data_IF_264860357799
#
_entry.id   IF_264860357799
#
_cell.length_a   1.000
_cell.length_b   1.000
_cell.length_c   1.000
_cell.angle_alpha   90.00
_cell.angle_beta   90.00
_cell.angle_gamma   90.00
#
_symmetry.space_group_name_H-M   'P 1'
#
loop_
_entity.id
_entity.type
_entity.pdbx_description
1 polymer ?
#
# COMPACT_ATOMS: atom_id res chain seq x y z
N UNK A 1 -46.79 47.09 42.16
CA UNK A 1 -47.09 46.53 41.27
C UNK A 1 -45.83 46.53 40.18
N UNK A 2 -44.81 45.36 40.08
CA UNK A 2 -43.93 45.67 40.01
C UNK A 2 -43.79 43.85 38.69
N UNK A 3 -43.92 44.08 37.36
CA UNK A 3 -43.81 43.08 36.69
C UNK A 3 -42.57 42.30 36.27
N UNK A 4 -42.35 41.20 36.75
CA UNK A 4 -41.40 40.17 36.53
C UNK A 4 -41.49 39.79 35.28
N UNK A 5 -40.37 40.01 34.32
CA UNK A 5 -40.79 39.49 32.70
C UNK A 5 -39.89 38.40 32.38
N UNK A 6 -40.57 37.17 32.12
CA UNK A 6 -40.16 35.75 32.30
C UNK A 6 -39.02 35.92 31.12
N UNK A 7 -38.07 35.68 30.95
CA UNK A 7 -37.23 35.27 29.48
C UNK A 7 -36.88 33.93 29.21
N UNK A 8 -37.57 33.10 28.27
CA UNK A 8 -37.43 31.55 28.09
C UNK A 8 -36.33 30.95 27.54
N UNK A 9 -35.51 30.61 28.04
CA UNK A 9 -34.06 30.22 27.39
C UNK A 9 -34.52 28.85 26.57
N UNK A 10 -34.63 28.94 25.51
CA UNK A 10 -34.76 27.62 24.62
C UNK A 10 -33.33 27.32 24.28
N UNK A 11 -33.45 25.87 25.21
CA UNK A 11 -32.22 25.26 24.68
C UNK A 11 -31.39 25.11 23.10
N UNK A 12 -30.50 25.39 22.64
CA UNK A 12 -29.88 25.00 21.40
C UNK A 12 -28.71 24.00 21.41
N UNK A 13 -29.75 23.13 21.04
CA UNK A 13 -29.19 21.96 20.54
C UNK A 13 -28.13 21.63 19.27
N UNK A 14 -26.66 21.59 19.58
CA UNK A 14 -26.20 21.74 18.61
C UNK A 14 -25.82 20.43 18.32
N UNK A 15 -26.58 19.87 16.83
CA UNK A 15 -26.22 18.49 16.26
C UNK A 15 -25.10 18.34 16.17
N UNK A 16 -24.54 17.36 16.74
CA UNK A 16 -22.87 16.77 15.96
C UNK A 16 -23.58 16.46 14.52
N UNK A 17 -23.11 16.84 13.68
CA UNK A 17 -22.85 16.13 12.32
C UNK A 17 -21.81 14.83 12.03
N UNK A 18 -22.16 14.00 12.15
CA UNK A 18 -21.12 12.48 11.81
C UNK A 18 -21.02 12.65 10.68
N UNK A 19 -19.90 12.85 10.33
CA UNK A 19 -19.75 12.91 8.27
C UNK A 19 -18.91 11.23 8.04
N UNK A 20 -20.48 11.11 7.36
CA UNK A 20 -20.36 9.80 6.71
C UNK A 20 -18.74 9.87 5.79
N UNK A 21 -18.00 8.52 6.22
CA UNK A 21 -16.68 8.18 5.23
C UNK A 21 -17.72 7.84 4.06
N UNK A 22 -16.70 7.92 3.35
CA UNK A 22 -16.95 7.42 1.59
C UNK A 22 -15.91 6.27 1.13
N UNK A 23 -16.51 5.63 0.78
CA UNK A 23 -15.75 4.28 -0.08
C UNK A 23 -15.29 4.61 -1.46
N UNK A 24 -14.38 3.81 -2.05
CA UNK A 24 -14.18 3.42 -3.51
C UNK A 24 -13.55 2.38 -3.59
N UNK A 25 -13.61 1.57 -4.91
CA UNK A 25 -13.38 0.62 -5.31
C UNK A 25 -11.55 0.18 -5.37
N UNK A 26 -11.05 -0.82 -5.46
CA UNK A 26 -9.75 -1.05 -5.52
C UNK A 26 -9.13 -0.44 -6.92
N UNK A 27 -10.36 -0.84 -7.80
CA UNK A 27 -9.87 -0.38 -8.68
C UNK A 27 -9.89 1.19 -9.45
N UNK A 28 -9.54 1.56 -10.37
CA UNK A 28 -9.92 2.86 -11.05
C UNK A 28 -10.94 3.50 -11.56
N UNK A 29 -11.86 4.24 -11.38
CA UNK A 29 -13.16 4.11 -11.76
C UNK A 29 -13.27 4.56 -13.20
N UNK A 30 -11.86 5.50 -13.40
CA UNK A 30 -12.24 5.96 -14.78
C UNK A 30 -11.53 4.93 -15.87
N UNK A 31 -11.50 3.66 -15.32
CA UNK A 31 -10.71 2.54 -15.85
C UNK A 31 -11.83 1.19 -16.98
N UNK A 32 -12.97 1.75 -16.33
CA UNK A 32 -14.18 0.85 -15.85
C UNK A 32 -15.07 0.64 -17.39
N UNK A 33 -15.06 -0.57 -17.82
CA UNK A 33 -15.95 -0.98 -18.66
C UNK A 33 -17.41 -0.37 -18.97
N UNK A 34 -17.92 0.19 -20.22
CA UNK A 34 -18.93 0.88 -19.94
C UNK A 34 -20.52 -0.27 -19.65
N UNK A 35 -19.87 -1.23 -20.10
CA UNK A 35 -20.99 -2.82 -19.83
C UNK A 35 -21.17 -3.20 -18.64
N UNK A 36 -19.94 -2.90 -17.96
CA UNK A 36 -19.78 -3.77 -16.39
C UNK A 36 -20.27 -2.77 -15.22
N UNK A 37 -21.70 -3.29 -15.17
CA UNK A 37 -22.62 -2.91 -14.32
C UNK A 37 -22.30 -2.76 -12.42
N UNK A 38 -21.34 -3.88 -12.45
CA UNK A 38 -21.54 -3.82 -10.80
C UNK A 38 -20.30 -2.86 -10.37
N UNK A 39 -19.50 -2.75 -12.03
CA UNK A 39 -18.29 -1.47 -10.82
C UNK A 39 -18.50 -0.54 -11.28
N UNK A 40 -19.38 -0.48 -12.21
CA UNK A 40 -19.81 0.98 -12.13
C UNK A 40 -21.04 1.27 -10.56
N UNK A 41 -21.81 0.63 -10.43
CA UNK A 41 -22.33 0.21 -9.08
C UNK A 41 -21.49 0.91 -7.97
N UNK A 42 -20.38 0.18 -8.07
CA UNK A 42 -19.27 0.13 -6.74
C UNK A 42 -18.76 1.70 -6.71
N UNK A 43 -18.67 2.35 -8.40
CA UNK A 43 -18.02 3.83 -8.53
C UNK A 43 -19.14 4.79 -7.96
N UNK A 44 -20.75 4.73 -8.33
CA UNK A 44 -21.67 5.22 -7.99
C UNK A 44 -22.08 5.34 -6.53
N UNK A 45 -21.69 4.09 -5.63
CA UNK A 45 -22.65 3.68 -4.29
C UNK A 45 -21.69 3.65 -3.26
N UNK A 46 -21.08 4.47 -2.68
CA UNK A 46 -20.11 4.20 -1.66
C UNK A 46 -20.43 3.25 -0.72
N UNK A 47 -21.42 2.41 -0.19
CA UNK A 47 -21.85 1.13 0.33
C UNK A 47 -21.70 0.10 0.09
N UNK A 48 -22.51 0.27 -1.31
CA UNK A 48 -21.64 -0.95 -2.48
C UNK A 48 -20.07 -1.16 -2.01
N UNK A 49 -19.19 -0.24 -2.65
CA UNK A 49 -18.06 -0.10 -2.45
C UNK A 49 -17.15 -0.53 -1.00
N UNK A 50 -17.97 -0.21 0.01
CA UNK A 50 -17.82 -0.40 1.01
C UNK A 50 -17.58 -2.09 1.53
N UNK A 51 -19.01 -2.19 0.90
CA UNK A 51 -19.16 -3.75 1.03
C UNK A 51 -18.04 -5.25 0.88
N UNK A 52 -17.63 -4.64 -0.64
CA UNK A 52 -16.94 -5.22 -1.67
C UNK A 52 -15.30 -5.00 -1.07
N UNK A 53 -15.26 -3.84 -0.19
CA UNK A 53 -13.70 -3.74 0.41
C UNK A 53 -13.81 -4.77 1.73
N UNK A 54 -15.13 -4.84 1.87
CA UNK A 54 -14.66 -5.52 3.62
C UNK A 54 -14.89 -7.56 2.74
N UNK A 55 -15.55 -7.71 1.68
CA UNK A 55 -14.96 -8.67 0.84
C UNK A 55 -13.82 -9.40 0.37
N UNK A 56 -12.75 -8.07 0.05
CA UNK A 56 -11.61 -8.03 -0.55
C UNK A 56 -10.67 -8.26 0.79
N UNK A 57 -10.61 -7.63 1.80
CA UNK A 57 -9.99 -7.88 2.78
C UNK A 57 -10.56 -9.03 3.36
N UNK A 58 -11.23 -9.96 3.52
CA UNK A 58 -11.23 -11.29 3.78
C UNK A 58 -10.58 -12.33 2.70
N UNK A 59 -11.15 -11.68 1.27
CA UNK A 59 -10.25 -12.40 0.38
C UNK A 59 -9.04 -12.70 0.24
N UNK A 60 -8.50 -11.69 0.49
CA UNK A 60 -7.10 -11.05 0.65
C UNK A 60 -6.43 -11.64 1.94
N UNK A 61 -6.94 -12.05 3.08
CA UNK A 61 -6.42 -12.67 4.22
C UNK A 61 -6.63 -14.00 3.70
N UNK A 62 -7.43 -15.09 3.32
CA UNK A 62 -7.86 -16.48 3.00
C UNK A 62 -6.52 -16.75 2.07
N UNK A 63 -6.58 -15.54 1.12
CA UNK A 63 -5.41 -15.94 0.05
C UNK A 63 -4.20 -15.88 0.72
N UNK A 64 -3.43 -15.43 1.65
CA UNK A 64 -2.43 -15.26 2.47
C UNK A 64 -2.34 -17.11 3.07
N UNK A 65 -3.45 -16.90 3.92
CA UNK A 65 -3.56 -18.44 4.43
C UNK A 65 -3.53 -19.65 3.73
N UNK A 66 -3.86 -19.58 2.81
CA UNK A 66 -3.71 -20.82 1.58
C UNK A 66 -2.55 -20.52 0.82
N UNK A 67 -1.98 -19.69 1.17
CA UNK A 67 -0.57 -19.58 0.37
C UNK A 67 -0.03 -19.87 -1.31
N UNK A 68 0.70 -19.84 -1.85
CA UNK A 68 0.61 -19.66 -3.19
C UNK A 68 0.35 -21.16 -3.95
N UNK A 69 0.08 -22.22 -3.47
CA UNK A 69 -0.18 -23.79 -3.87
C UNK A 69 -1.71 -23.39 -3.91
N UNK A 70 -2.85 -23.06 -2.49
CA UNK A 70 -4.36 -22.74 -2.89
C UNK A 70 -4.81 -21.66 -3.53
N UNK A 71 -3.84 -20.81 -4.39
CA UNK A 71 -4.23 -19.33 -4.38
C UNK A 71 -5.00 -19.63 -5.85
N UNK A 72 -4.59 -20.36 -6.68
CA UNK A 72 -5.06 -20.71 -8.31
C UNK A 72 -6.68 -21.17 -7.88
N UNK A 73 -6.90 -22.10 -6.62
CA UNK A 73 -7.79 -22.75 -6.80
C UNK A 73 -8.69 -21.71 -6.25
N UNK A 74 -8.83 -21.55 -4.99
CA UNK A 74 -9.57 -20.13 -4.16
C UNK A 74 -9.67 -18.99 -5.17
N UNK A 75 -8.66 -18.52 -6.04
CA UNK A 75 -9.05 -17.44 -7.18
C UNK A 75 -10.35 -18.12 -8.26
N UNK A 76 -10.93 -19.43 -8.82
CA UNK A 76 -11.57 -19.95 -9.19
C UNK A 76 -12.96 -20.00 -8.59
N UNK A 77 -12.64 -20.49 -7.78
CA UNK A 77 -13.97 -20.47 -6.25
C UNK A 77 -14.61 -19.09 -6.39
N UNK A 78 -13.73 -18.27 -6.30
CA UNK A 78 -14.36 -16.96 -6.05
C UNK A 78 -15.04 -16.12 -7.25
N UNK A 79 -14.47 -16.71 -8.12
CA UNK A 79 -14.85 -16.35 -9.29
C UNK A 79 -16.34 -16.86 -10.15
N UNK A 80 -16.41 -18.44 -9.47
CA UNK A 80 -17.40 -18.99 -9.92
C UNK A 80 -18.87 -18.46 -8.62
N UNK A 81 -18.53 -18.39 -7.62
CA UNK A 81 -19.16 -17.57 -6.11
C UNK A 81 -20.06 -16.38 -6.68
N UNK A 82 -18.99 -15.26 -7.10
CA UNK A 82 -19.46 -13.84 -7.32
C UNK A 82 -20.35 -14.04 -8.62
N UNK A 83 -20.75 -15.21 -9.35
CA UNK A 83 -21.81 -15.00 -10.64
C UNK A 83 -22.85 -14.72 -10.07
N UNK A 84 -23.41 -14.90 -8.69
CA UNK A 84 -24.56 -14.82 -7.86
C UNK A 84 -24.93 -13.44 -8.06
N UNK A 85 -23.79 -12.75 -8.20
CA UNK A 85 -24.14 -11.30 -8.03
C UNK A 85 -25.01 -10.63 -9.36
N UNK A 86 -25.07 -12.07 -10.66
CA UNK A 86 -25.66 -11.71 -11.72
C UNK A 86 -27.19 -11.62 -11.63
N UNK A 87 -27.71 -12.00 -10.51
CA UNK A 87 -29.12 -12.37 -10.19
C UNK A 87 -29.37 -10.98 -9.47
N UNK A 88 -28.63 -9.54 -8.71
CA UNK A 88 -29.22 -8.47 -8.20
C UNK A 88 -28.96 -7.41 -9.71
N UNK A 89 -29.24 -8.11 -10.85
CA UNK A 89 -29.28 -7.31 -11.73
C UNK A 89 -30.52 -6.97 -12.50
N UNK A 90 -31.17 -5.47 -12.89
CA UNK A 90 -32.77 -4.94 -12.67
C UNK A 90 -32.39 -4.63 -13.99
N UNK A 91 -33.85 -4.65 -14.73
CA UNK A 91 -34.46 -4.27 -16.19
C UNK A 91 -33.35 -4.93 -17.10
N UNK A 92 -34.01 -4.08 -18.23
CA UNK A 92 -33.41 -4.36 -20.15
C UNK A 92 -31.89 -4.00 -19.77
N UNK A 93 -30.59 -4.58 -20.39
CA UNK A 93 -29.31 -4.00 -20.35
C UNK A 93 -29.57 -2.09 -21.84
N UNK A 94 -29.15 -1.16 -21.07
CA UNK A 94 -28.76 -0.10 -22.13
C UNK A 94 -28.35 -0.10 -23.24
N UNK A 95 -28.41 0.81 -23.94
CA UNK A 95 -27.49 1.23 -25.16
C UNK A 95 -25.66 0.56 -25.09
N UNK A 96 -25.38 0.84 -24.24
CA UNK A 96 -23.90 0.91 -24.02
C UNK A 96 -24.00 -0.84 -23.16
N UNK A 97 -25.12 -1.40 -23.20
CA UNK A 97 -25.12 -2.85 -22.51
C UNK A 97 -24.49 -2.83 -20.90
N UNK A 98 -24.95 -1.70 -19.95
CA UNK A 98 -25.18 -1.88 -18.97
C UNK A 98 -26.55 -2.02 -18.15
N UNK A 99 -26.69 -2.60 -17.38
CA UNK A 99 -27.94 -2.62 -16.19
C UNK A 99 -28.23 -2.41 -15.38
N UNK A 100 -29.53 -2.10 -14.69
CA UNK A 100 -29.25 -1.22 -13.23
C UNK A 100 -28.81 -2.40 -12.48
N UNK A 101 -28.40 -1.92 -11.26
CA UNK A 101 -28.04 -3.24 -10.37
C UNK A 101 -28.92 -2.78 -8.92
N UNK A 102 -29.50 -3.48 -7.82
CA UNK A 102 -29.90 -3.83 -7.05
C UNK A 102 -29.09 -3.40 -5.80
N UNK A 103 -28.48 -2.01 -5.20
CA UNK A 103 -27.91 -2.20 -4.18
C UNK A 103 -27.76 -2.73 -3.23
N UNK A 104 -29.09 -2.96 -2.29
CA UNK A 104 -29.34 -3.97 -1.14
C UNK A 104 -29.44 -5.20 -1.72
N UNK A 105 -29.66 -5.84 -2.44
CA UNK A 105 -29.19 -7.29 -3.38
C UNK A 105 -27.71 -7.13 -3.49
N UNK A 106 -27.07 -6.56 -3.70
CA UNK A 106 -25.46 -6.71 -4.01
C UNK A 106 -25.02 -6.38 -3.31
N UNK A 107 -25.21 -5.65 -1.81
CA UNK A 107 -24.88 -6.12 -0.33
C UNK A 107 -24.77 -7.65 0.31
N UNK A 108 -26.03 -7.44 0.30
CA UNK A 108 -26.64 -9.00 0.92
C UNK A 108 -25.98 -10.25 0.48
N UNK A 109 -25.85 -10.20 -1.06
CA UNK A 109 -25.09 -11.58 -1.74
C UNK A 109 -23.23 -10.91 -1.42
N UNK A 110 -22.29 -10.13 -1.43
CA UNK A 110 -21.28 -9.58 -1.04
C UNK A 110 -21.22 -10.12 0.55
N UNK A 111 -22.18 -10.23 1.07
CA UNK A 111 -22.15 -10.15 2.81
C UNK A 111 -21.86 -11.90 3.02
N UNK A 112 -23.41 -12.35 2.54
CA UNK A 112 -23.09 -13.66 2.08
C UNK A 112 -21.61 -14.46 2.19
N UNK A 113 -21.19 -14.10 0.64
CA UNK A 113 -19.94 -14.54 0.36
C UNK A 113 -19.02 -14.40 1.55
N UNK A 114 -18.99 -13.02 1.61
CA UNK A 114 -17.50 -12.69 2.92
C UNK A 114 -17.90 -13.98 4.12
N UNK A 115 -19.12 -13.89 4.34
CA UNK A 115 -19.35 -15.25 5.83
C UNK A 115 -18.71 -16.07 5.59
N UNK A 116 -19.23 -16.92 4.49
CA UNK A 116 -18.69 -18.41 3.90
C UNK A 116 -17.12 -18.20 4.01
N UNK A 117 -16.15 -17.13 3.27
CA UNK A 117 -15.17 -17.52 3.43
C UNK A 117 -14.29 -17.29 4.59
N UNK A 118 -14.70 -16.43 5.49
CA UNK A 118 -14.26 -16.12 6.76
C UNK A 118 -14.67 -17.45 7.87
N UNK A 119 -15.36 -18.51 7.23
CA UNK A 119 -15.72 -19.66 7.72
C UNK A 119 -14.36 -20.54 8.09
N UNK A 120 -13.59 -20.03 6.67
CA UNK A 120 -12.24 -20.80 6.44
C UNK A 120 -10.99 -20.29 7.12
N UNK A 121 -10.87 -19.48 8.04
CA UNK A 121 -9.71 -18.18 8.38
C UNK A 121 -9.44 -19.13 9.74
N UNK A 122 -8.59 -18.60 10.53
CA UNK A 122 -8.42 -18.82 11.87
C UNK A 122 -7.13 -17.91 12.31
N UNK A 123 -6.94 -18.17 13.59
CA UNK A 123 -5.81 -17.09 14.15
C UNK A 123 -5.79 -15.29 13.76
N UNK A 124 -4.47 -15.14 13.24
CA UNK A 124 -4.54 -13.53 12.67
C UNK A 124 -5.08 -13.46 11.55
N UNK A 125 -5.38 -14.30 10.87
CA UNK A 125 -5.96 -14.58 9.55
C UNK A 125 -7.40 -13.96 9.26
N UNK A 126 -8.13 -14.26 10.56
CA UNK A 126 -9.71 -14.62 11.28
C UNK A 126 -10.14 -12.86 11.72
N UNK A 127 -8.88 -12.59 12.78
CA UNK A 127 -8.93 -11.37 13.32
C UNK A 127 -9.09 -10.29 12.41
N UNK A 128 -8.00 -10.32 11.10
CA UNK A 128 -7.68 -9.67 10.49
C UNK A 128 -8.88 -9.09 9.40
N UNK A 129 -9.55 -10.77 8.68
CA UNK A 129 -10.80 -9.91 8.52
C UNK A 129 -12.08 -9.62 9.05
N UNK A 130 -12.38 -9.96 10.48
CA UNK A 130 -13.07 -9.46 11.60
C UNK A 130 -13.18 -7.95 11.64
N UNK A 131 -11.88 -7.30 11.35
CA UNK A 131 -11.33 -5.52 11.54
C UNK A 131 -12.11 -5.14 11.06
N UNK A 132 -13.15 -3.99 11.84
CA UNK A 132 -13.67 -2.41 10.99
C UNK A 132 -12.75 -2.44 10.01
N UNK A 133 -13.52 -2.18 8.83
CA UNK A 133 -12.62 -1.78 7.06
C UNK A 133 -11.86 -0.54 7.96
N UNK A 134 -12.72 0.51 8.60
CA UNK A 134 -12.18 2.07 8.51
C UNK A 134 -10.93 1.72 9.46
N UNK A 135 -10.54 0.99 10.34
CA UNK A 135 -9.49 0.43 11.53
C UNK A 135 -8.27 -0.31 10.27
N UNK A 136 -8.79 -1.36 9.52
CA UNK A 136 -7.70 -1.80 8.98
C UNK A 136 -7.45 -0.65 7.71
N UNK A 137 -7.98 0.24 7.18
CA UNK A 137 -7.58 0.94 5.83
C UNK A 137 -6.70 2.06 6.89
N UNK A 138 -7.15 2.52 8.37
CA UNK A 138 -5.79 3.11 9.16
C UNK A 138 -4.76 2.51 9.34
N UNK A 139 -4.17 1.42 9.26
CA UNK A 139 -3.16 0.47 10.10
C UNK A 139 -2.48 0.33 8.51
N UNK A 140 -2.75 0.33 7.90
CA UNK A 140 -2.30 -0.03 6.24
C UNK A 140 -1.01 1.98 6.13
N UNK A 141 -2.49 2.71 5.94
CA UNK A 141 -1.80 4.07 6.40
C UNK A 141 -0.89 4.65 7.33
N UNK A 142 -0.82 3.55 9.00
CA UNK A 142 -0.34 4.21 9.96
C UNK A 142 1.13 3.13 9.16
N UNK A 143 1.13 2.20 8.30
CA UNK A 143 2.65 1.12 8.09
C UNK A 143 3.18 2.18 6.82
N UNK A 144 2.29 3.02 6.16
CA UNK A 144 2.75 4.11 4.97
C UNK A 144 3.64 5.17 5.65
N UNK A 145 3.29 5.90 6.98
CA UNK A 145 3.20 6.91 7.33
C UNK A 145 5.10 6.35 7.98
N UNK A 146 4.71 5.27 8.63
CA UNK A 146 6.14 4.67 9.21
C UNK A 146 7.52 4.44 8.18
N UNK A 147 6.74 4.52 6.71
CA UNK A 147 8.00 4.23 5.98
C UNK A 147 8.05 2.62 5.58
N UNK A 148 7.00 1.76 6.00
CA UNK A 148 7.28 0.73 5.64
C UNK A 148 6.71 0.25 3.92
N UNK A 149 5.44 1.46 3.84
CA UNK A 149 5.36 1.44 2.07
C UNK A 149 5.12 2.74 1.25
N UNK A 150 5.97 2.49 -0.05
CA UNK A 150 6.16 3.65 -0.76
C UNK A 150 5.15 4.44 -0.37
N UNK A 151 5.20 6.14 -0.79
CA UNK A 151 4.48 7.29 -0.31
C UNK A 151 3.51 7.42 -1.66
N UNK A 152 3.33 6.32 -2.64
CA UNK A 152 2.79 6.40 -3.61
C UNK A 152 1.87 5.44 -3.62
N UNK A 153 1.85 4.62 -2.56
CA UNK A 153 0.87 3.15 -2.20
C UNK A 153 -0.44 4.15 -2.20
N UNK A 154 -1.40 3.05 -2.89
CA UNK A 154 -2.67 3.05 -2.67
C UNK A 154 -3.61 2.75 -1.16
N UNK A 155 -3.86 3.80 -0.26
CA UNK A 155 -4.77 3.55 1.14
C UNK A 155 -5.98 3.14 0.69
N UNK A 156 -6.57 1.93 0.50
CA UNK A 156 -7.78 1.37 0.29
C UNK A 156 -8.15 -0.20 0.73
N UNK A 157 -7.58 -0.45 2.43
CA UNK A 157 -7.59 -1.77 3.05
C UNK A 157 -7.46 -3.20 2.49
N UNK A 158 -6.63 -2.84 1.13
CA UNK A 158 -6.51 -3.99 0.59
C UNK A 158 -5.17 -4.86 0.71
N UNK A 159 -5.03 -5.88 1.41
CA UNK A 159 -3.62 -5.96 2.36
C UNK A 159 -2.68 -7.32 0.87
N UNK A 160 -2.26 -6.79 -0.28
CA UNK A 160 -1.65 -7.32 -1.65
C UNK A 160 -0.60 -7.63 -1.30
N UNK A 161 0.29 -7.72 -1.70
CA UNK A 161 1.48 -8.80 -1.63
C UNK A 161 2.71 -7.91 -1.45
N UNK A 162 3.13 -6.71 -1.32
CA UNK A 162 3.72 -5.30 -1.02
C UNK A 162 3.76 -5.30 0.32
N UNK A 163 2.11 -5.25 0.59
CA UNK A 163 1.41 -4.90 2.31
C UNK A 163 1.99 -5.73 3.39
N UNK A 164 2.08 -7.32 2.78
CA UNK A 164 2.27 -8.56 3.43
C UNK A 164 3.59 -8.45 3.66
N UNK A 165 4.39 -8.01 2.65
CA UNK A 165 5.82 -7.93 2.69
C UNK A 165 6.32 -6.32 3.46
N UNK A 166 5.59 -5.27 3.96
CA UNK A 166 5.17 -4.15 4.52
C UNK A 166 5.37 -4.84 6.01
N UNK A 167 4.48 -5.19 6.12
CA UNK A 167 3.45 -6.24 7.97
C UNK A 167 4.93 -7.00 8.28
N UNK A 168 5.46 -7.88 7.65
CA UNK A 168 6.28 -9.24 8.01
C UNK A 168 7.86 -8.26 8.21
N UNK A 169 7.70 -7.07 7.36
CA UNK A 169 9.37 -6.51 7.61
C UNK A 169 9.05 -5.68 9.14
N UNK A 170 7.70 -4.62 9.37
CA UNK A 170 7.46 -4.14 10.56
C UNK A 170 7.40 -4.84 11.62
N UNK A 171 6.94 -6.44 11.46
CA UNK A 171 6.74 -7.53 12.87
C UNK A 171 8.48 -7.84 13.35
N UNK A 172 9.11 -8.14 12.05
CA UNK A 172 10.60 -8.63 12.55
C UNK A 172 11.22 -7.19 12.47
N UNK A 173 10.99 -5.80 12.92
CA UNK A 173 11.42 -4.91 13.19
C UNK A 173 11.03 -4.62 14.98
N UNK A 174 9.84 -4.81 14.90
CA UNK A 174 9.22 -4.75 16.51
C UNK A 174 9.47 -5.91 17.02
N UNK A 175 10.21 -6.78 16.78
CA UNK A 175 10.29 -8.08 17.38
C UNK A 175 9.00 -8.88 17.74
N UNK A 176 8.15 -8.43 17.09
CA UNK A 176 6.84 -9.37 17.13
C UNK A 176 6.89 -11.23 17.52
N UNK A 177 6.37 -12.03 17.86
CA UNK A 177 6.29 -13.20 18.59
C UNK A 177 6.34 -13.71 17.10
N UNK A 178 5.46 -13.50 16.53
CA UNK A 178 4.63 -13.97 14.71
C UNK A 178 5.31 -13.02 13.64
N UNK A 179 6.02 -13.41 12.48
CA UNK A 179 5.80 -12.53 11.12
C UNK A 179 5.52 -13.41 10.37
N UNK A 180 4.00 -13.19 9.91
CA UNK A 180 3.61 -14.12 9.00
C UNK A 180 2.86 -13.42 8.05
N UNK A 181 2.79 -12.10 8.06
CA UNK A 181 2.44 -11.02 7.17
C UNK A 181 1.05 -10.40 7.19
N UNK A 182 0.50 -11.14 8.58
CA UNK A 182 -1.40 -11.23 9.06
C UNK A 182 -0.80 -9.57 10.14
N UNK A 183 -1.64 -8.50 10.52
CA UNK A 183 -2.02 -7.85 11.56
C UNK A 183 -2.90 -8.46 12.21
N UNK A 184 -2.34 -9.32 13.64
CA UNK A 184 -2.92 -9.46 14.83
C UNK A 184 -3.75 -8.57 15.72
N UNK A 185 -4.97 -8.69 16.29
CA UNK A 185 -5.21 -7.70 16.97
C UNK A 185 -4.02 -7.15 17.77
N UNK A 186 -3.23 -7.56 18.48
CA UNK A 186 -2.40 -7.31 19.04
C UNK A 186 -0.87 -6.47 18.81
N UNK A 187 -0.71 -6.84 17.28
CA UNK A 187 -0.18 -6.05 16.53
C UNK A 187 -0.81 -5.10 15.83
N UNK A 188 -2.16 -4.75 15.92
CA UNK A 188 -2.90 -3.91 15.41
C UNK A 188 -2.83 -2.92 16.84
N UNK A 189 -3.08 -3.02 17.98
CA UNK A 189 -2.65 -2.30 19.61
C UNK A 189 -1.13 -1.42 19.24
N UNK A 190 -0.28 -2.21 18.98
CA UNK A 190 1.22 -2.03 19.26
C UNK A 190 1.45 -0.87 17.67
N UNK A 191 0.79 -1.00 16.47
CA UNK A 191 0.84 -0.17 15.51
C UNK A 191 0.35 1.12 15.77
N UNK A 192 -0.82 1.31 16.00
CA UNK A 192 -1.87 2.40 16.83
C UNK A 192 -0.76 2.73 17.96
N UNK A 193 -0.15 2.89 18.27
CA UNK A 193 0.88 3.17 19.33
C UNK A 193 -0.23 2.85 21.06
N UNK A 194 -0.41 2.09 21.36
CA UNK A 194 -0.72 1.68 22.32
C UNK A 194 -0.21 1.28 22.92
N UNK A 195 0.67 0.45 22.60
CA UNK A 195 1.58 -0.57 23.00
C UNK A 195 2.84 -0.12 24.18
N UNK A 196 2.95 1.08 24.37
CA UNK A 196 3.80 1.88 25.46
C UNK A 196 3.08 2.61 26.23
N UNK A 197 1.74 2.39 26.76
CA UNK A 197 0.77 3.33 27.66
C UNK A 197 1.17 2.65 28.76
N UNK A 198 1.69 1.62 29.10
CA UNK A 198 1.91 0.60 30.66
C UNK A 198 2.77 1.89 31.20
N UNK A 199 4.08 1.98 30.25
CA UNK A 199 4.98 2.99 31.08
C UNK A 199 4.68 4.40 31.15
N UNK A 200 3.34 4.93 30.93
CA UNK A 200 2.99 6.34 30.64
C UNK A 200 1.96 6.44 31.71
N UNK A 201 1.21 5.34 32.00
CA UNK A 201 0.49 5.82 33.56
C UNK A 201 1.16 6.20 34.84
N UNK A 202 2.40 5.48 35.01
CA UNK A 202 3.11 5.58 36.40
C UNK A 202 4.24 6.89 36.56
N UNK A 203 4.26 7.12 35.14
CA UNK A 203 5.01 9.20 35.64
C UNK A 203 3.45 10.08 35.54
N UNK A 204 2.32 9.80 35.51
CA UNK A 204 1.80 10.97 35.14
C UNK A 204 0.46 10.94 36.65
N UNK A 205 0.79 10.12 37.67
CA UNK A 205 0.63 10.61 38.96
C UNK A 205 0.97 11.40 40.16
N UNK A 206 2.58 11.54 39.78
CA UNK A 206 3.14 12.34 40.56
C UNK A 206 3.14 14.08 39.44
N UNK A 207 2.38 14.49 39.07
CA UNK A 207 3.26 15.62 38.66
C UNK A 207 1.69 16.94 37.71
N UNK A 208 0.18 16.40 38.80
CA UNK A 208 -1.08 17.04 39.01
C UNK A 208 -0.46 18.45 39.80
N UNK A 209 0.56 18.95 39.50
CA UNK A 209 0.26 20.59 40.01
C UNK A 209 1.19 21.62 39.41
N UNK A 210 1.14 21.55 38.46
CA UNK A 210 1.61 23.42 38.17
C UNK A 210 0.54 23.57 36.52
N UNK A 211 -0.32 24.44 37.03
CA UNK A 211 -1.37 24.95 35.50
C UNK A 211 -0.49 25.61 34.87
N UNK A 212 -0.60 26.12 33.69
CA UNK A 212 -0.76 27.30 32.50
C UNK A 212 0.28 27.36 31.52
N UNK A 213 -0.68 27.08 30.17
CA UNK A 213 -0.38 28.41 29.55
C UNK A 213 0.56 27.22 28.09
N UNK A 214 -0.30 26.54 27.52
CA UNK A 214 0.30 25.93 25.82
C UNK A 214 0.05 27.35 24.75
N UNK A 215 1.14 27.94 24.33
CA UNK A 215 1.14 28.90 23.17
C UNK A 215 1.55 28.10 22.02
N UNK A 216 0.59 27.81 20.88
CA UNK A 216 0.56 27.12 19.68
C UNK A 216 1.42 27.98 19.01
N UNK A 217 3.12 26.89 18.69
CA UNK A 217 3.75 27.67 18.36
C UNK A 217 3.39 26.81 16.46
N UNK A 218 3.34 28.01 15.64
CA UNK A 218 3.70 27.53 14.02
C UNK A 218 5.71 27.05 13.97
N UNK A 219 6.05 26.27 13.66
CA UNK A 219 7.13 25.44 13.57
C UNK A 219 7.35 24.62 12.20
N UNK A 220 7.57 25.64 11.58
CA UNK A 220 7.98 25.05 9.55
C UNK A 220 9.04 23.98 10.44
N UNK A 221 8.75 22.60 10.23
CA UNK A 221 10.02 21.55 9.57
C UNK A 221 10.86 21.82 8.47
N UNK A 222 12.08 22.47 9.15
CA UNK A 222 12.77 22.13 8.29
C UNK A 222 13.27 21.02 8.02
N UNK A 223 13.27 20.59 6.63
CA UNK A 223 13.86 18.82 6.13
C UNK A 223 14.88 18.56 7.37
N UNK A 224 15.19 17.98 8.04
CA UNK A 224 15.47 17.22 8.88
C UNK A 224 16.16 16.04 7.96
N UNK A 225 17.53 16.33 7.03
CA UNK A 225 17.68 15.21 6.27
C UNK A 225 18.83 13.87 7.36
N UNK A 226 17.85 12.89 7.66
CA UNK A 226 18.46 12.09 8.79
C UNK A 226 19.42 10.98 8.81
N UNK A 227 20.42 10.82 9.47
CA UNK A 227 21.87 10.57 8.59
C UNK A 227 21.39 9.10 7.88
N UNK A 228 20.56 8.07 8.04
CA UNK A 228 20.37 7.17 7.38
C UNK A 228 20.14 7.54 5.61
N UNK A 229 19.75 9.07 5.12
CA UNK A 229 19.10 9.07 3.96
C UNK A 229 20.75 9.63 3.26
N UNK A 230 21.67 9.70 4.49
CA UNK A 230 23.21 10.42 3.85
C UNK A 230 23.42 8.99 3.31
N UNK A 231 23.52 7.64 4.43
CA UNK A 231 24.32 6.71 4.15
C UNK A 231 23.85 6.08 3.04
N UNK A 232 22.82 6.44 2.94
CA UNK A 232 22.05 5.31 1.31
C UNK A 232 22.46 5.94 0.25
N UNK A 233 22.36 7.46 0.22
CA UNK A 233 22.73 8.26 -0.54
C UNK A 233 24.39 7.89 -1.35
N UNK A 234 25.26 7.97 -0.22
CA UNK A 234 26.18 7.43 -0.18
C UNK A 234 26.59 6.43 -0.73
N UNK A 235 25.99 5.06 -0.34
CA UNK A 235 25.68 3.92 -0.39
C UNK A 235 25.61 3.28 -2.51
N UNK A 236 24.17 4.34 -2.67
CA UNK A 236 24.51 4.51 -4.38
C UNK A 236 24.97 4.77 -5.41
N UNK A 237 25.71 6.31 -4.92
CA UNK A 237 26.97 6.91 -5.55
C UNK A 237 28.37 5.82 -5.39
N UNK A 238 28.08 5.02 -4.84
CA UNK A 238 29.49 4.28 -4.26
C UNK A 238 29.48 3.14 -6.04
N UNK A 239 28.14 2.24 -5.50
CA UNK A 239 27.56 1.65 -6.18
C UNK A 239 27.64 1.97 -8.14
N UNK A 240 26.77 3.18 -8.07
CA UNK A 240 26.74 3.41 -9.45
C UNK A 240 28.54 4.09 -9.90
N UNK A 241 29.63 4.22 -9.12
CA UNK A 241 30.95 4.21 -9.15
C UNK A 241 31.65 3.39 -10.04
N UNK A 242 30.99 1.95 -9.00
CA UNK A 242 31.72 0.75 -9.32
C UNK A 242 31.35 -0.03 -10.80
N UNK A 243 30.00 0.97 -11.21
CA UNK A 243 28.89 0.13 -12.17
C UNK A 243 30.08 0.79 -13.22
N UNK A 244 30.18 2.08 -13.47
CA UNK A 244 30.14 3.10 -14.39
C UNK A 244 32.13 2.74 -14.78
N UNK A 245 32.81 2.33 -13.60
CA UNK A 245 34.17 1.97 -14.00
C UNK A 245 34.25 0.74 -14.65
N UNK A 246 33.17 -0.73 -14.10
CA UNK A 246 32.79 -1.95 -15.06
C UNK A 246 33.05 -1.63 -16.39
N UNK A 247 31.72 -0.56 -16.91
CA UNK A 247 31.16 -0.20 -18.02
C UNK A 247 32.16 0.42 -18.77
N UNK A 248 33.26 0.99 -17.92
CA UNK A 248 33.90 2.11 -19.22
C UNK A 248 35.61 0.67 -19.35
N UNK A 249 35.46 -0.42 -18.47
CA UNK A 249 36.23 -1.22 -18.52
C UNK A 249 36.72 -1.80 -20.11
N UNK A 250 36.39 -1.93 -21.26
CA UNK A 250 36.81 -2.46 -22.25
C UNK A 250 37.49 -1.48 -22.36
N UNK A 251 37.20 0.12 -22.86
CA UNK A 251 38.09 1.46 -23.32
C UNK A 251 39.18 1.82 -22.72
N UNK A 252 39.05 1.40 -20.96
CA UNK A 252 40.02 1.48 -20.04
C UNK A 252 41.46 0.33 -20.74
N UNK A 253 41.21 -0.54 -20.99
CA UNK A 253 41.84 -1.92 -21.48
C UNK A 253 42.28 -1.74 -22.61
N UNK A 254 41.90 -0.99 -23.82
CA UNK A 254 42.21 -0.70 -24.96
C UNK A 254 43.11 0.67 -25.08
N UNK A 255 43.07 1.05 -24.03
CA UNK A 255 44.02 2.41 -23.81
C UNK A 255 45.17 1.95 -23.60
N UNK A 256 45.42 1.03 -22.00
CA UNK A 256 46.47 0.60 -21.51
C UNK A 256 47.62 -0.32 -22.65
N UNK A 257 46.74 -1.26 -23.75
CA UNK A 257 47.18 -1.92 -24.75
C UNK A 257 47.87 -0.94 -25.94
N UNK A 258 47.88 0.31 -25.96
CA UNK A 258 48.17 1.25 -26.93
C UNK A 258 47.18 1.00 -28.37
N UNK A 259 46.35 0.76 -28.28
CA UNK A 259 45.58 -0.06 -29.50
C UNK A 259 45.38 1.61 -30.54
N UNK A 260 45.78 1.20 -31.55
CA UNK A 260 44.86 1.81 -32.83
C UNK A 260 43.70 2.30 -32.92
N UNK A 261 42.74 1.58 -32.57
CA UNK A 261 41.47 2.02 -32.73
C UNK A 261 40.99 2.58 -30.94
N UNK A 262 41.40 3.07 -30.36
CA UNK A 262 40.90 2.87 -29.11
C UNK A 262 39.50 3.72 -29.49
N UNK A 263 39.27 4.86 -30.04
CA UNK A 263 38.23 5.37 -30.45
C UNK A 263 36.97 4.57 -31.26
N UNK A 264 37.28 3.73 -31.85
CA UNK A 264 35.66 2.52 -32.32
C UNK A 264 35.91 2.14 -31.16
N UNK A 265 36.65 1.41 -30.10
CA UNK A 265 36.50 0.54 -29.17
C UNK A 265 35.37 1.43 -28.03
N UNK A 266 36.01 2.89 -27.86
CA UNK A 266 35.23 3.74 -27.22
C UNK A 266 33.60 4.11 -27.91
N UNK A 267 33.36 4.28 -28.91
CA UNK A 267 32.33 4.50 -29.66
C UNK A 267 31.08 3.32 -29.28
N UNK A 268 32.07 2.06 -29.57
CA UNK A 268 31.09 1.11 -29.32
C UNK A 268 30.59 0.86 -28.07
N UNK A 269 31.53 0.90 -27.00
CA UNK A 269 31.11 1.17 -25.20
C UNK A 269 29.68 1.78 -24.83
N UNK A 270 30.02 3.28 -26.10
CA UNK A 270 29.22 4.30 -25.48
C UNK A 270 27.69 4.05 -25.51
N UNK A 271 28.02 3.62 -27.32
CA UNK A 271 26.47 3.63 -27.90
C UNK A 271 25.99 2.37 -27.47
N UNK A 272 26.71 1.56 -27.43
CA UNK A 272 25.71 -0.65 -27.54
C UNK A 272 26.22 -0.97 -26.27
N UNK A 273 27.34 -0.82 -25.65
CA UNK A 273 27.64 -0.82 -23.95
C UNK A 273 26.40 -0.94 -23.18
N UNK A 274 25.30 -0.42 -22.72
CA UNK A 274 24.38 -0.66 -22.50
C UNK A 274 23.82 -1.98 -22.61
N UNK A 275 24.27 -3.18 -23.58
CA UNK A 275 23.80 -4.09 -23.91
C UNK A 275 24.37 -5.43 -23.80
N UNK A 276 24.60 -6.45 -23.08
CA UNK A 276 25.32 -7.17 -22.95
C UNK A 276 26.23 -7.32 -24.26
N UNK A 277 26.00 -7.86 -25.35
CA UNK A 277 25.99 -8.05 -26.51
C UNK A 277 27.16 -6.60 -27.20
N UNK A 278 27.22 -5.63 -27.42
CA UNK A 278 27.77 -4.18 -27.19
C UNK A 278 29.29 -4.22 -26.39
N UNK A 279 28.33 -4.73 -24.93
CA UNK A 279 30.05 -4.50 -24.43
C UNK A 279 30.94 -5.87 -24.76
N UNK A 280 30.66 -6.62 -24.59
CA UNK A 280 31.25 -8.31 -24.97
C UNK A 280 32.27 -8.50 -26.74
N UNK A 281 31.75 -7.54 -27.81
CA UNK A 281 31.92 -7.05 -28.55
C UNK A 281 33.29 -6.05 -28.54
N UNK A 282 32.90 -4.90 -27.62
CA UNK A 282 33.81 -4.21 -27.00
C UNK A 282 34.88 -4.32 -26.48
N UNK A 283 35.10 -5.35 -25.71
CA UNK A 283 36.22 -6.40 -24.79
C UNK A 283 36.92 -7.12 -26.02
N UNK A 284 35.93 -7.93 -26.82
CA UNK A 284 36.56 -8.94 -27.86
C UNK A 284 37.66 -7.77 -28.56
N UNK A 285 37.19 -6.60 -28.99
CA UNK A 285 37.85 -5.92 -30.11
C UNK A 285 39.39 -4.80 -29.50
N UNK A 286 38.97 -4.51 -27.93
CA UNK A 286 40.03 -4.66 -27.67
C UNK A 286 40.97 -5.65 -26.77
N UNK A 287 40.66 -6.76 -27.04
CA UNK A 287 41.74 -7.69 -26.79
C UNK A 287 42.19 -8.23 -28.10
N UNK A 288 41.55 -8.32 -29.38
CA UNK A 288 41.88 -8.86 -30.55
C UNK A 288 43.17 -7.61 -31.62
N UNK A 289 42.77 -6.95 -31.55
CA UNK A 289 43.95 -6.01 -32.64
C UNK A 289 45.05 -5.55 -32.07
N UNK A 290 45.92 -6.55 -32.94
CA UNK A 290 47.23 -6.02 -32.58
C UNK A 290 47.69 -4.89 -32.72
N UNK A 291 49.20 -4.12 -32.08
CA UNK A 291 49.79 -2.82 -32.90
C UNK A 291 49.96 -2.98 -34.23
N UNK A 292 49.64 -2.11 -35.27
CA UNK A 292 50.92 -2.54 -36.54
C UNK A 292 52.24 -1.85 -35.72
N UNK A 293 52.96 -2.64 -36.03
CA UNK A 293 54.33 -2.40 -35.87
C UNK A 293 54.74 -1.50 -37.14
N UNK A 294 54.85 -0.11 -37.49
CA UNK A 294 55.46 0.72 -38.28
C UNK A 294 56.91 0.44 -38.65
#
# INVERSE_FOLDING_TARGET
MNKVSLIALFPLFIAFHATAQTYHPDFECSRVSPSNSIAHLLCDDSDSAKQELIFDQTYYALRQQVGRAGWQSLKKEVIEDQKSNAQCLQGAPDTNGRQDVDPTCFQNETEKLTEKYKQRLSGPALEEANRPIDEHIALQKRLAELGFLPSNTKIDGVYGSSVRQAIETWQRVNNRPLVNGFISDDDAGILNGNGNNEDRQINNELNSSNISGYKTDTSTKKADLSPFHIIFLLILIIFGIIFLYIYMLPTIFAVKRGNENIGMVAFINLLLGWTLFGWCVALFMAGTMQRKEK
#
